data_IF_985714964484
#
_entry.id   IF_985714964484
#
_cell.length_a   1.000
_cell.length_b   1.000
_cell.length_c   1.000
_cell.angle_alpha   90.00
_cell.angle_beta   90.00
_cell.angle_gamma   90.00
#
_symmetry.space_group_name_H-M   'P 1'
#
loop_
_entity.id
_entity.type
_entity.pdbx_description
1 polymer ?
#
# COMPACT_ATOMS: atom_id res chain seq x y z
N UNK A 1 21.38 13.68 -2.56
CA UNK A 1 20.21 13.10 -3.87
C UNK A 1 19.73 12.18 -3.47
N UNK A 2 17.90 12.54 -3.11
CA UNK A 2 17.58 11.69 -3.03
C UNK A 2 16.76 10.91 -4.04
N UNK A 3 17.40 9.50 -4.15
CA UNK A 3 17.09 8.96 -5.40
C UNK A 3 15.63 8.44 -5.14
N UNK A 4 14.72 8.76 -5.83
CA UNK A 4 13.50 8.40 -6.64
C UNK A 4 13.22 7.56 -7.58
N UNK A 5 12.61 5.84 -6.75
CA UNK A 5 12.53 5.11 -8.13
C UNK A 5 10.73 5.13 -8.28
N UNK A 6 11.00 4.76 -9.99
CA UNK A 6 9.69 4.96 -10.39
C UNK A 6 9.29 3.08 -10.15
N UNK A 7 7.72 2.98 -10.02
CA UNK A 7 7.18 2.11 -9.89
C UNK A 7 6.11 1.68 -10.90
N UNK A 8 6.33 0.63 -11.77
CA UNK A 8 4.90 0.03 -12.85
C UNK A 8 4.19 -0.58 -12.43
N UNK A 9 2.98 -0.93 -12.37
CA UNK A 9 1.94 -1.74 -12.57
C UNK A 9 1.36 -2.41 -13.83
N UNK A 10 0.74 -3.29 -14.05
CA UNK A 10 0.02 -3.50 -15.18
C UNK A 10 -1.62 -3.88 -14.51
N UNK A 11 -2.06 -3.64 -14.99
CA UNK A 11 -3.90 -3.71 -14.46
C UNK A 11 -4.74 -3.77 -15.50
N UNK A 12 -5.80 -4.30 -15.21
CA UNK A 12 -7.02 -4.52 -16.50
C UNK A 12 -7.77 -3.26 -16.41
N UNK A 13 -8.72 -2.71 -17.35
CA UNK A 13 -9.41 -1.92 -17.42
C UNK A 13 -10.21 -1.57 -16.18
N UNK A 14 -11.30 -2.75 -15.57
CA UNK A 14 -11.70 -3.19 -14.64
C UNK A 14 -11.14 -2.41 -13.24
N UNK A 15 -9.93 -3.17 -13.20
CA UNK A 15 -9.17 -2.95 -11.95
C UNK A 15 -8.86 -1.21 -11.65
N UNK A 16 -8.26 -0.89 -12.72
CA UNK A 16 -8.03 0.83 -13.18
C UNK A 16 -9.56 1.52 -12.83
N UNK A 17 -10.46 1.41 -13.38
CA UNK A 17 -11.86 2.03 -12.88
C UNK A 17 -12.11 2.34 -11.37
N UNK A 18 -12.27 0.99 -10.48
CA UNK A 18 -12.13 0.60 -9.29
C UNK A 18 -11.13 1.38 -8.50
N UNK A 19 -9.91 1.74 -9.12
CA UNK A 19 -8.88 2.39 -8.47
C UNK A 19 -9.34 3.99 -8.53
N UNK A 20 -10.15 4.52 -10.21
CA UNK A 20 -10.18 5.54 -10.01
C UNK A 20 -11.52 5.87 -9.34
N UNK A 21 -12.32 5.38 -8.98
CA UNK A 21 -13.32 5.11 -8.23
C UNK A 21 -13.40 5.46 -7.02
N UNK A 22 -12.41 4.74 -6.04
CA UNK A 22 -12.12 4.58 -5.12
C UNK A 22 -11.10 5.84 -4.49
N UNK A 23 -10.32 6.19 -5.38
CA UNK A 23 -9.93 7.35 -5.03
C UNK A 23 -10.38 9.17 -5.14
N UNK A 24 -11.73 8.92 -5.65
CA UNK A 24 -12.67 9.92 -5.79
C UNK A 24 -13.49 9.83 -4.55
N UNK A 25 -13.84 9.04 -4.05
CA UNK A 25 -14.49 8.56 -2.94
C UNK A 25 -13.62 9.02 -1.64
N UNK A 26 -12.47 8.74 -1.78
CA UNK A 26 -11.58 9.24 -0.64
C UNK A 26 -10.68 10.66 -0.68
N UNK A 27 -11.39 11.16 -1.98
CA UNK A 27 -10.62 12.66 -2.36
C UNK A 27 -9.36 12.89 -2.81
N UNK A 28 -8.37 11.74 -3.00
CA UNK A 28 -7.57 11.66 -3.34
C UNK A 28 -6.95 12.78 -4.43
N UNK A 29 -5.82 13.21 -5.12
CA UNK A 29 -6.01 14.40 -6.68
C UNK A 29 -5.75 13.33 -7.56
N UNK A 30 -5.25 12.41 -7.14
CA UNK A 30 -5.24 11.26 -8.30
C UNK A 30 -5.55 10.21 -7.86
N UNK A 31 -5.44 8.54 -8.61
CA UNK A 31 -5.57 7.12 -8.89
C UNK A 31 -4.20 6.88 -8.42
N UNK A 32 -3.38 7.58 -9.02
CA UNK A 32 -1.86 7.48 -8.81
C UNK A 32 -1.29 7.86 -7.32
N UNK A 33 -1.77 8.54 -6.45
CA UNK A 33 -1.65 9.03 -5.31
C UNK A 33 -2.38 7.91 -4.46
N UNK A 34 -3.75 7.57 -4.60
CA UNK A 34 -4.32 6.89 -4.32
C UNK A 34 -3.25 5.21 -4.15
N UNK A 35 -3.38 4.82 -5.12
CA UNK A 35 -2.28 3.33 -5.23
C UNK A 35 -1.07 3.96 -4.17
N UNK A 36 -0.18 4.64 -4.54
CA UNK A 36 0.92 4.76 -3.68
C UNK A 36 0.44 5.25 -2.48
N UNK A 37 -0.24 6.12 -1.59
CA UNK A 37 -0.46 5.72 -0.37
C UNK A 37 -1.38 4.42 0.37
N UNK A 38 -2.26 4.21 -0.40
CA UNK A 38 -2.68 2.87 0.37
C UNK A 38 -1.57 1.43 -0.09
N UNK A 39 -1.12 1.29 -0.68
CA UNK A 39 0.47 0.72 -1.05
C UNK A 39 1.33 1.12 0.33
N UNK A 40 1.43 1.68 0.78
CA UNK A 40 2.65 2.18 1.97
C UNK A 40 1.96 1.72 3.30
N UNK A 41 0.47 2.05 3.16
CA UNK A 41 -0.37 1.92 4.45
C UNK A 41 -0.50 0.09 4.99
N UNK A 42 -0.45 -0.51 3.49
CA UNK A 42 -0.53 -2.12 3.44
C UNK A 42 0.77 -2.65 4.02
N UNK A 43 1.57 -1.78 3.50
CA UNK A 43 3.05 -2.15 3.72
C UNK A 43 3.28 -2.29 5.19
N UNK A 44 3.11 -0.95 5.77
CA UNK A 44 3.50 -0.44 7.23
C UNK A 44 2.98 -2.15 8.01
N UNK A 45 1.33 -2.04 7.93
CA UNK A 45 0.64 -3.02 8.43
C UNK A 45 1.19 -4.45 8.29
N UNK A 46 1.74 -5.06 7.12
CA UNK A 46 2.11 -6.42 7.02
C UNK A 46 3.61 -6.56 7.90
N UNK A 47 4.24 -5.36 7.73
CA UNK A 47 5.62 -5.08 8.74
C UNK A 47 5.46 -5.54 10.24
N UNK A 48 4.47 -4.75 10.26
CA UNK A 48 3.76 -4.47 11.85
C UNK A 48 3.52 -6.18 12.45
N UNK A 49 2.90 -6.51 11.86
CA UNK A 49 2.21 -7.91 11.79
C UNK A 49 3.04 -9.02 12.33
N UNK A 50 3.57 -9.15 11.39
CA UNK A 50 5.21 -10.16 11.33
C UNK A 50 6.18 -9.62 12.28
N UNK A 51 6.19 -8.57 13.22
CA UNK A 51 7.29 -7.90 14.10
C UNK A 51 6.41 -8.57 14.98
N UNK A 52 5.44 -8.35 15.60
CA UNK A 52 4.61 -8.75 16.27
C UNK A 52 4.53 -10.13 16.78
N UNK A 53 4.07 -10.98 15.73
CA UNK A 53 4.21 -12.39 15.87
C UNK A 53 5.80 -13.00 16.22
N UNK A 54 6.76 -12.23 15.56
CA UNK A 54 8.37 -12.77 16.04
C UNK A 54 8.45 -12.40 17.58
N UNK A 55 7.68 -11.58 18.22
CA UNK A 55 7.99 -11.12 19.32
C UNK A 55 6.83 -11.87 20.59
N UNK A 56 6.13 -12.31 19.94
CA UNK A 56 5.09 -13.21 21.04
C UNK A 56 5.56 -14.51 20.61
N UNK A 57 6.62 -14.86 19.58
CA UNK A 57 7.40 -16.13 19.46
C UNK A 57 8.82 -16.17 20.32
N UNK A 58 9.55 -14.93 20.45
CA UNK A 58 10.62 -14.78 21.29
C UNK A 58 10.14 -14.63 22.55
N UNK A 59 9.03 -14.06 22.99
CA UNK A 59 8.86 -14.11 24.71
C UNK A 59 7.73 -15.61 25.35
N UNK A 60 7.63 -16.35 24.57
CA UNK A 60 7.42 -17.27 24.95
C UNK A 60 8.36 -18.74 25.51
N UNK A 61 9.32 -18.37 25.90
CA UNK A 61 10.33 -19.26 26.16
C UNK A 61 11.02 -19.11 27.58
#
# INVERSE_FOLDING_TARGET
MNKTYSMSIRVSEEELDKLKQAARLETYASYSEFVRRTALIEAEKVLQNNNDERRELSNGN
#
